data_IF_177230654296
#
_entry.id   IF_177230654296
#
_cell.length_a   1.000
_cell.length_b   1.000
_cell.length_c   1.000
_cell.angle_alpha   90.00
_cell.angle_beta   90.00
_cell.angle_gamma   90.00
#
_symmetry.space_group_name_H-M   'P 1'
#
loop_
_entity.id
_entity.type
_entity.pdbx_description
1 polymer ?
#
# COMPACT_ATOMS: atom_id res chain seq x y z
N UNK A 1 -0.71 -6.31 10.89
CA UNK A 1 -1.03 -5.01 11.14
C UNK A 1 -0.02 -4.25 12.15
N UNK A 2 -0.18 -2.99 11.85
CA UNK A 2 0.31 -1.54 13.50
C UNK A 2 -0.73 -1.96 14.45
N UNK A 3 -0.35 -1.43 15.49
CA UNK A 3 -0.92 -1.15 16.88
C UNK A 3 -2.19 -0.61 17.17
N UNK A 4 -2.32 0.44 15.61
CA UNK A 4 -3.28 1.91 16.50
C UNK A 4 -4.66 1.11 16.88
N UNK A 5 -5.11 1.78 17.28
CA UNK A 5 -6.42 1.72 18.10
C UNK A 5 -7.63 1.50 16.93
N UNK A 6 -7.58 1.43 15.69
CA UNK A 6 -8.57 1.18 14.66
C UNK A 6 -8.29 -0.73 14.39
N UNK A 7 -7.14 -0.89 14.10
CA UNK A 7 -6.70 -2.44 14.05
C UNK A 7 -6.58 -3.00 14.64
N UNK A 8 -7.10 -3.22 16.44
CA UNK A 8 -7.55 -3.71 17.63
C UNK A 8 -8.73 -3.52 18.15
N UNK A 9 -9.33 -2.69 16.62
CA UNK A 9 -11.31 -2.76 17.38
C UNK A 9 -11.71 -4.17 17.06
N UNK A 10 -12.98 -4.18 18.23
CA UNK A 10 -13.04 -5.32 18.13
C UNK A 10 -13.93 -6.10 17.03
N UNK A 11 -14.96 -5.02 16.64
CA UNK A 11 -15.43 -5.15 15.22
C UNK A 11 -14.54 -5.50 14.35
N UNK A 12 -13.45 -5.11 13.56
CA UNK A 12 -12.33 -5.55 12.46
C UNK A 12 -12.30 -7.00 13.05
N UNK A 13 -11.43 -7.07 14.06
CA UNK A 13 -11.24 -8.81 14.89
C UNK A 13 -12.32 -9.41 14.49
N UNK A 14 -13.51 -9.51 14.49
CA UNK A 14 -14.53 -10.14 14.38
C UNK A 14 -15.07 -10.61 12.95
N UNK A 15 -14.87 -9.82 12.27
CA UNK A 15 -15.05 -9.76 10.70
C UNK A 15 -13.81 -10.04 10.31
N UNK A 16 -12.76 -10.24 10.79
CA UNK A 16 -11.17 -11.01 9.84
C UNK A 16 -11.51 -12.40 10.70
N UNK A 17 -12.07 -12.75 11.67
CA UNK A 17 -12.45 -14.10 12.20
C UNK A 17 -13.45 -14.51 11.09
N UNK A 18 -14.73 -14.16 10.87
CA UNK A 18 -15.81 -14.22 10.13
C UNK A 18 -15.15 -15.11 8.76
N UNK A 19 -14.48 -14.15 7.86
CA UNK A 19 -13.74 -13.98 6.90
C UNK A 19 -12.56 -14.81 6.84
N UNK A 20 -12.20 -16.19 7.73
CA UNK A 20 -10.69 -17.01 7.94
C UNK A 20 -9.56 -16.24 8.05
N UNK A 21 -9.62 -15.07 8.28
CA UNK A 21 -8.62 -14.48 8.23
C UNK A 21 -7.85 -14.33 9.39
N UNK A 22 -6.42 -14.51 9.46
CA UNK A 22 -5.59 -15.25 10.87
C UNK A 22 -5.37 -13.30 10.74
N UNK A 23 -5.63 -12.99 12.10
CA UNK A 23 -4.92 -11.15 12.62
C UNK A 23 -3.66 -11.60 13.46
N UNK A 24 -2.17 -10.45 12.50
CA UNK A 24 -1.02 -10.86 13.31
C UNK A 24 -0.59 -9.35 13.42
N UNK A 25 -0.12 -8.71 14.00
CA UNK A 25 0.44 -7.65 15.00
C UNK A 25 1.78 -7.35 15.19
N UNK A 26 2.14 -6.25 14.99
CA UNK A 26 3.29 -5.70 14.81
C UNK A 26 4.04 -5.97 16.48
N UNK A 27 5.42 -5.88 16.54
CA UNK A 27 5.79 -6.21 18.09
C UNK A 27 5.73 -5.02 18.38
N UNK A 28 5.31 -4.94 20.17
CA UNK A 28 5.17 -3.68 20.86
C UNK A 28 6.83 -2.62 20.87
N UNK A 29 5.85 -1.33 20.33
CA UNK A 29 7.14 -0.07 20.50
C UNK A 29 7.96 -0.57 18.81
N UNK A 30 7.94 -1.03 17.90
CA UNK A 30 8.64 -1.69 16.71
C UNK A 30 8.34 -1.10 15.20
N UNK A 31 8.65 0.21 14.93
CA UNK A 31 7.67 0.62 13.56
C UNK A 31 8.17 0.19 12.66
N UNK A 32 9.53 -0.77 12.66
CA UNK A 32 9.99 -1.21 11.25
C UNK A 32 9.61 -2.91 11.18
N UNK A 33 8.19 -3.04 11.83
CA UNK A 33 8.06 -4.21 11.14
C UNK A 33 6.83 -4.59 9.76
N UNK A 34 6.68 -3.42 9.57
CA UNK A 34 5.87 -3.72 8.42
C UNK A 34 6.42 -2.39 7.01
N UNK A 35 7.54 -3.16 6.70
CA UNK A 35 8.69 -2.13 5.84
C UNK A 35 7.98 -2.09 4.25
N UNK A 36 6.83 -2.91 3.97
CA UNK A 36 6.44 -3.06 2.96
C UNK A 36 5.44 -1.86 2.43
N UNK A 37 4.60 -1.67 3.37
CA UNK A 37 3.83 -0.46 3.56
C UNK A 37 3.97 0.64 3.89
N UNK A 38 5.37 0.62 4.39
CA UNK A 38 5.90 2.24 5.10
C UNK A 38 6.42 2.61 3.56
N UNK A 39 7.15 1.69 2.86
CA UNK A 39 7.90 1.70 1.58
C UNK A 39 6.51 2.47 0.47
N UNK A 40 5.44 1.72 0.71
CA UNK A 40 4.12 2.53 -0.23
C UNK A 40 3.58 3.65 -0.12
N UNK A 41 3.58 4.05 1.15
CA UNK A 41 3.64 5.39 1.77
C UNK A 41 4.42 6.31 1.84
N UNK A 42 6.08 5.93 1.71
CA UNK A 42 6.74 6.78 0.95
C UNK A 42 6.98 7.08 -0.31
N UNK A 43 6.49 6.37 -1.25
CA UNK A 43 6.63 6.19 -2.77
C UNK A 43 5.30 7.34 -3.09
N UNK A 44 4.15 7.32 -2.11
CA UNK A 44 2.74 8.12 -2.15
C UNK A 44 3.16 9.58 -1.78
N UNK A 45 4.19 10.04 -0.52
CA UNK A 45 4.23 11.22 -0.31
C UNK A 45 5.33 11.40 -1.64
N UNK A 46 6.53 11.21 -1.87
CA UNK A 46 7.47 11.59 -2.70
C UNK A 46 7.16 11.39 -4.25
N UNK A 47 5.99 10.96 -4.54
CA UNK A 47 5.58 11.34 -5.88
C UNK A 47 5.97 12.72 -6.53
N UNK A 48 5.86 12.71 -8.00
CA UNK A 48 5.70 13.89 -8.51
C UNK A 48 4.66 14.95 -8.09
N UNK A 49 3.62 14.35 -7.82
CA UNK A 49 2.19 15.28 -8.01
C UNK A 49 1.63 15.33 -6.65
N UNK A 50 2.47 15.52 -5.63
CA UNK A 50 1.55 15.09 -4.28
C UNK A 50 1.09 16.49 -3.70
N UNK A 51 -0.31 16.18 -3.42
CA UNK A 51 -0.53 17.61 -3.12
C UNK A 51 -0.77 18.15 -1.83
N UNK A 52 0.78 19.12 -2.39
CA UNK A 52 1.46 19.70 -1.01
C UNK A 52 0.31 20.96 -0.25
N UNK A 53 -0.68 21.49 -0.74
CA UNK A 53 -1.92 22.14 -0.05
C UNK A 53 -2.91 21.15 0.20
N UNK A 54 -2.72 19.87 0.14
CA UNK A 54 -3.89 19.16 0.29
C UNK A 54 -5.43 19.19 -0.36
N UNK A 55 -6.74 18.49 -0.23
CA UNK A 55 -7.45 18.33 -0.53
C UNK A 55 -9.05 19.25 -0.58
N UNK A 56 -9.51 19.88 -0.91
CA UNK A 56 -10.67 20.90 -0.50
C UNK A 56 -12.04 19.97 -0.20
N UNK A 57 -12.41 18.69 -0.46
CA UNK A 57 -13.22 17.85 -0.42
C UNK A 57 -13.06 16.59 -0.91
N UNK A 58 -13.50 15.46 0.04
CA UNK A 58 -13.37 14.28 0.30
C UNK A 58 -13.25 13.21 -1.31
N UNK A 59 -13.94 13.81 -2.53
CA UNK A 59 -13.87 13.26 -3.78
C UNK A 59 -12.40 13.56 -4.38
N UNK A 60 -12.15 14.70 -4.23
CA UNK A 60 -10.79 15.28 -5.10
C UNK A 60 -9.57 13.97 -3.80
N UNK A 61 -9.68 13.52 -2.83
CA UNK A 61 -8.43 13.07 -2.27
C UNK A 61 -8.74 11.42 -2.90
N UNK A 62 -10.32 10.92 -3.16
CA UNK A 62 -10.21 9.78 -3.78
C UNK A 62 -10.04 9.90 -5.10
N UNK A 63 -10.35 10.45 -5.83
CA UNK A 63 -9.95 10.75 -7.22
C UNK A 63 -7.90 10.79 -7.13
N UNK A 64 -7.75 11.84 -6.94
CA UNK A 64 -6.14 11.33 -6.83
C UNK A 64 -5.70 10.23 -6.42
N UNK A 65 -5.85 9.42 -5.30
CA UNK A 65 -5.62 8.27 -4.59
C UNK A 65 -5.49 7.29 -5.42
N UNK A 66 -7.33 7.41 -6.53
CA UNK A 66 -7.23 6.27 -7.18
C UNK A 66 -6.41 6.20 -8.34
N UNK A 67 -5.91 7.60 -9.09
CA UNK A 67 -5.04 7.47 -9.63
C UNK A 67 -3.22 7.63 -9.21
N UNK A 68 -3.28 7.95 -8.11
CA UNK A 68 -1.62 7.63 -7.86
C UNK A 68 -1.75 6.02 -7.47
N UNK A 69 -2.81 4.98 -7.30
CA UNK A 69 -2.99 3.62 -7.28
C UNK A 69 -2.67 2.76 -8.36
N UNK A 70 -3.39 3.24 -10.19
CA UNK A 70 -3.10 3.16 -10.88
C UNK A 70 -2.00 3.37 -11.56
N UNK A 71 -1.54 4.66 -11.13
CA UNK A 71 -0.21 4.69 -11.50
C UNK A 71 1.15 3.70 -11.28
N UNK A 72 0.94 4.01 -9.75
CA UNK A 72 1.87 2.83 -8.88
C UNK A 72 1.50 1.31 -9.51
N UNK A 73 0.90 0.72 -9.67
CA UNK A 73 0.10 -0.77 -9.42
C UNK A 73 0.59 -0.86 -11.15
N UNK A 74 0.77 0.29 -11.95
CA UNK A 74 0.64 0.02 -14.41
C UNK A 74 1.73 0.37 -15.00
N UNK A 75 2.67 1.57 -14.30
CA UNK A 75 2.98 2.52 -15.16
C UNK A 75 4.09 2.79 -14.16
N UNK A 76 4.40 2.72 -12.80
CA UNK A 76 5.76 3.05 -11.97
C UNK A 76 6.55 1.76 -11.69
N UNK A 77 7.59 1.31 -12.22
CA UNK A 77 8.84 0.52 -11.61
C UNK A 77 9.09 0.84 -11.11
N UNK A 78 10.21 -0.32 -10.07
CA UNK A 78 10.02 -0.50 -8.78
C UNK A 78 11.44 -0.83 -8.95
N UNK A 79 12.63 -0.20 -8.30
CA UNK A 79 13.66 -1.36 -8.37
C UNK A 79 13.73 -2.46 -7.67
N UNK A 80 13.34 -2.00 -6.59
CA UNK A 80 13.41 -3.96 -5.77
C UNK A 80 12.41 -4.69 -6.38
N UNK A 81 11.79 -4.68 -7.46
CA UNK A 81 11.81 -5.61 -8.17
C UNK A 81 12.04 -5.85 -9.77
N UNK A 82 13.14 -5.45 -9.64
CA UNK A 82 14.18 -5.19 -11.51
C UNK A 82 13.27 -4.30 -12.11
N UNK A 83 12.43 -2.95 -11.50
CA UNK A 83 12.45 -2.40 -12.71
C UNK A 83 11.34 -2.61 -13.64
N UNK A 84 10.38 -3.91 -13.08
CA UNK A 84 8.75 -3.91 -13.62
C UNK A 84 8.22 -3.12 -12.73
N UNK A 85 6.99 -3.27 -13.02
CA UNK A 85 5.46 -3.04 -12.27
C UNK A 85 5.22 -3.60 -11.37
N UNK A 86 4.59 -3.45 -10.24
CA UNK A 86 3.63 -4.30 -9.38
C UNK A 86 2.96 -5.64 -10.05
N UNK A 87 2.10 -5.22 -10.97
CA UNK A 87 0.84 -6.11 -11.54
C UNK A 87 1.43 -6.84 -12.27
N UNK A 88 3.10 -5.88 -13.56
CA UNK A 88 3.79 -7.34 -14.27
C UNK A 88 4.15 -8.43 -13.20
N UNK A 89 4.54 -8.23 -12.08
CA UNK A 89 5.22 -9.19 -11.34
C UNK A 89 4.46 -9.97 -10.77
N UNK A 90 3.23 -9.25 -10.30
CA UNK A 90 1.99 -10.33 -9.63
C UNK A 90 1.62 -10.80 -10.51
N UNK A 91 1.35 -11.04 -11.76
CA UNK A 91 0.98 -11.51 -12.93
C UNK A 91 2.11 -12.63 -13.62
N UNK A 92 3.18 -12.32 -12.64
CA UNK A 92 4.18 -13.28 -13.41
C UNK A 92 4.72 -13.10 -14.92
N UNK A 93 4.63 -11.71 -15.51
CA UNK A 93 5.21 -11.81 -16.67
C UNK A 93 6.27 -10.82 -16.99
N UNK A 94 6.85 -10.81 -15.50
CA UNK A 94 8.37 -9.88 -15.54
C UNK A 94 8.90 -11.04 -15.85
N UNK A 95 9.12 -12.18 -15.77
CA UNK A 95 9.96 -13.60 -16.30
C UNK A 95 9.99 -13.73 -17.79
N UNK A 96 8.98 -12.74 -18.95
CA UNK A 96 9.08 -12.73 -19.97
C UNK A 96 9.88 -11.73 -20.51
N UNK A 97 9.72 -10.38 -19.49
CA UNK A 97 10.17 -8.94 -19.89
C UNK A 97 11.47 -9.25 -19.22
N UNK A 98 12.11 -10.16 -18.48
CA UNK A 98 13.60 -10.19 -17.52
C UNK A 98 14.10 -11.05 -18.52
N UNK A 99 13.65 -11.56 -18.84
CA UNK A 99 14.26 -13.24 -20.00
C UNK A 99 15.59 -12.56 -20.96
#
# INVERSE_FOLDING_TARGET
SDNGGPMRSYTLLAKMYALGVLSSYSRPRVSNDNPYSESLFRTLKYCPWWPENGFRIINDARVWVNRFVNWYNFEHKHSGIKYVTPAERHQGNDMKILA
#
